data_IF_704900375219
#
_entry.id   IF_704900375219
#
_cell.length_a   1.000
_cell.length_b   1.000
_cell.length_c   1.000
_cell.angle_alpha   90.00
_cell.angle_beta   90.00
_cell.angle_gamma   90.00
#
_symmetry.space_group_name_H-M   'P 1'
#
loop_
_entity.id
_entity.type
_entity.pdbx_description
1 polymer ?
#
# COMPACT_ATOMS: atom_id res chain seq x y z
N UNK A 1 -10.54 -12.52 6.72
CA UNK A 1 -8.62 -12.82 6.69
C UNK A 1 -8.09 -14.27 6.71
N UNK A 2 -7.81 -15.16 6.57
CA UNK A 2 -7.41 -16.54 6.68
C UNK A 2 -5.83 -16.33 7.82
N UNK A 3 -5.29 -15.22 7.61
CA UNK A 3 -3.94 -15.00 8.45
C UNK A 3 -2.96 -15.52 8.12
N UNK A 4 -2.87 -16.35 6.28
CA UNK A 4 -1.93 -16.84 5.91
C UNK A 4 -1.65 -16.09 4.71
N UNK A 5 -2.33 -15.03 3.85
CA UNK A 5 -2.17 -14.43 2.51
C UNK A 5 -1.82 -13.40 3.19
N UNK A 6 -0.62 -12.75 2.60
CA UNK A 6 -0.22 -11.48 2.58
C UNK A 6 0.57 -10.83 1.45
N UNK A 7 0.24 -9.62 1.24
CA UNK A 7 1.27 -8.79 -0.12
C UNK A 7 2.40 -7.99 0.93
N UNK A 8 3.41 -7.91 -0.44
CA UNK A 8 4.25 -6.85 -0.07
C UNK A 8 4.79 -6.23 -1.61
N UNK A 9 5.26 -4.93 -1.43
CA UNK A 9 5.76 -4.33 -3.01
C UNK A 9 7.42 -4.11 -2.61
N UNK A 10 8.23 -4.73 -4.21
CA UNK A 10 9.72 -4.99 -3.78
C UNK A 10 9.58 -3.32 -5.10
N UNK A 11 9.78 -2.21 -4.20
CA UNK A 11 9.61 -0.81 -4.96
C UNK A 11 10.89 -1.25 -5.91
N UNK A 12 12.44 -2.10 -5.77
CA UNK A 12 13.22 -1.74 -6.83
C UNK A 12 13.20 -2.74 -7.96
N UNK A 13 12.25 -4.20 -7.46
CA UNK A 13 11.92 -5.20 -8.58
C UNK A 13 11.19 -4.48 -9.77
N UNK A 14 9.93 -3.12 -8.97
CA UNK A 14 8.93 -2.85 -9.81
C UNK A 14 7.67 -3.64 -9.59
N UNK A 15 8.04 -4.87 -8.37
CA UNK A 15 6.44 -5.94 -8.40
C UNK A 15 5.99 -5.66 -6.98
N UNK A 16 4.96 -5.69 -7.27
CA UNK A 16 4.23 -6.25 -5.65
C UNK A 16 3.47 -8.08 -5.70
N UNK A 17 3.64 -8.43 -5.06
CA UNK A 17 3.99 -9.97 -4.48
C UNK A 17 2.73 -10.17 -3.87
N UNK A 18 2.13 -11.64 -4.07
CA UNK A 18 0.85 -12.28 -3.12
C UNK A 18 1.85 -13.48 -2.97
N UNK A 19 2.06 -13.29 -1.42
CA UNK A 19 2.24 -14.63 -0.47
C UNK A 19 1.72 -15.46 -0.05
N UNK A 20 1.25 -17.21 0.35
CA UNK A 20 1.01 -17.79 1.38
C UNK A 20 2.25 -17.97 2.20
N UNK A 21 1.96 -17.94 3.40
CA UNK A 21 2.36 -18.22 4.89
C UNK A 21 2.11 -19.75 5.53
N UNK A 22 2.42 -20.45 5.91
CA UNK A 22 2.05 -21.53 7.00
C UNK A 22 2.52 -20.58 7.99
N UNK A 23 0.89 -20.53 8.94
CA UNK A 23 0.60 -19.61 9.92
C UNK A 23 1.72 -20.04 11.76
N UNK A 24 1.89 -21.80 11.40
CA UNK A 24 1.91 -22.24 12.64
C UNK A 24 3.89 -22.02 12.62
N UNK A 25 4.39 -22.05 11.27
CA UNK A 25 6.09 -22.06 11.86
C UNK A 25 6.50 -20.40 10.31
N UNK A 26 5.80 -20.15 10.17
CA UNK A 26 5.98 -18.43 9.18
C UNK A 26 6.77 -19.14 7.90
N UNK A 27 6.80 -20.52 7.31
CA UNK A 27 7.66 -20.52 6.16
C UNK A 27 6.65 -20.12 5.29
N UNK A 28 7.46 -19.64 4.43
CA UNK A 28 6.89 -19.09 2.62
C UNK A 28 6.46 -20.59 1.78
N UNK A 29 4.90 -20.58 1.48
CA UNK A 29 4.23 -21.70 0.92
C UNK A 29 3.99 -21.18 -0.53
N UNK A 30 3.41 -20.20 -1.13
CA UNK A 30 3.91 -19.73 -1.91
C UNK A 30 3.64 -18.33 -2.15
N UNK A 31 4.70 -18.04 -3.61
CA UNK A 31 5.05 -16.81 -4.05
C UNK A 31 4.48 -16.39 -5.61
N UNK A 32 3.67 -15.37 -5.91
CA UNK A 32 3.30 -15.37 -7.37
C UNK A 32 3.21 -13.94 -7.47
N UNK A 33 3.15 -13.30 -8.91
CA UNK A 33 3.07 -11.84 -9.21
C UNK A 33 2.21 -11.20 -9.50
N UNK A 34 1.24 -10.74 -8.41
CA UNK A 34 0.37 -9.79 -8.37
C UNK A 34 0.00 -8.88 -9.24
N UNK A 35 0.90 -7.61 -9.19
CA UNK A 35 1.12 -6.75 -10.27
C UNK A 35 2.49 -6.09 -10.40
N UNK A 36 2.76 -5.89 -11.78
CA UNK A 36 4.29 -5.39 -12.34
C UNK A 36 4.02 -4.04 -12.89
N UNK A 37 4.93 -3.11 -12.86
CA UNK A 37 5.14 -1.07 -12.88
C UNK A 37 6.02 -1.49 -14.25
N UNK A 38 6.39 -2.43 -15.08
CA UNK A 38 7.64 -1.98 -16.23
C UNK A 38 6.87 -1.46 -16.86
N UNK A 39 5.83 -1.25 -17.32
CA UNK A 39 5.61 -0.13 -18.25
C UNK A 39 4.96 1.11 -18.02
N UNK A 40 4.85 0.93 -16.80
CA UNK A 40 3.88 2.37 -15.79
C UNK A 40 5.19 3.13 -15.17
N UNK A 41 4.52 4.77 -15.65
CA UNK A 41 5.36 5.92 -14.91
C UNK A 41 5.26 5.05 -13.18
N UNK A 42 6.30 5.12 -12.34
CA UNK A 42 6.20 5.16 -11.15
C UNK A 42 6.98 3.57 -10.53
N UNK A 43 6.54 3.54 -9.30
CA UNK A 43 7.52 2.20 -8.43
C UNK A 43 6.21 1.75 -7.16
N UNK A 44 5.89 0.30 -7.44
CA UNK A 44 4.96 0.14 -5.82
C UNK A 44 5.65 1.05 -4.85
N UNK A 45 5.05 1.18 -3.35
CA UNK A 45 5.30 1.38 -2.00
C UNK A 45 4.80 0.86 -0.98
N UNK A 46 3.99 1.40 -0.42
CA UNK A 46 3.23 0.92 1.08
C UNK A 46 2.20 1.08 0.67
N UNK A 47 0.97 0.05 1.01
CA UNK A 47 -0.25 -0.03 0.98
C UNK A 47 -1.26 -0.64 1.76
N UNK A 48 -2.23 -1.07 1.32
CA UNK A 48 -3.20 -1.30 2.34
C UNK A 48 -4.35 -2.00 1.58
N UNK A 49 -4.65 -2.74 2.67
CA UNK A 49 -6.30 -3.53 2.20
C UNK A 49 -7.70 -3.02 2.18
N UNK A 50 -8.73 -3.15 1.88
CA UNK A 50 -9.97 -2.32 1.90
C UNK A 50 -10.92 -3.50 2.34
N UNK A 51 -12.05 -3.04 2.52
CA UNK A 51 -13.14 -3.97 3.32
C UNK A 51 -13.80 -4.97 2.16
N UNK A 52 -13.48 -4.56 0.96
CA UNK A 52 -13.85 -5.63 0.02
C UNK A 52 -12.67 -6.44 -1.08
N UNK A 53 -11.57 -6.34 0.20
CA UNK A 53 -10.08 -7.08 -0.03
C UNK A 53 -9.78 -6.51 -1.23
N UNK A 54 -9.52 -5.36 -1.81
CA UNK A 54 -8.81 -5.21 -2.63
C UNK A 54 -7.52 -4.35 -2.40
N UNK A 55 -6.23 -4.20 -2.43
CA UNK A 55 -5.51 -3.42 -2.50
C UNK A 55 -4.62 -2.46 -2.99
N UNK A 56 -4.71 -1.30 -1.71
CA UNK A 56 -4.34 -0.20 -2.29
C UNK A 56 -2.83 0.06 -2.05
N UNK A 57 -2.20 0.40 -3.32
CA UNK A 57 -0.48 0.27 -3.34
C UNK A 57 -0.35 2.50 -3.20
N UNK A 58 0.51 2.74 -2.40
CA UNK A 58 1.15 4.52 -3.28
C UNK A 58 2.27 3.96 -4.19
N UNK A 59 2.44 5.29 -5.41
CA UNK A 59 2.83 4.50 -6.53
C UNK A 59 3.93 5.77 -6.46
N UNK A 60 4.90 5.16 -5.84
CA UNK A 60 6.05 6.64 -6.22
C UNK A 60 6.94 6.94 -7.26
N UNK A 61 6.84 8.38 -7.45
CA UNK A 61 7.53 8.81 -9.24
C UNK A 61 5.92 8.66 -10.10
N UNK A 62 4.60 8.38 -9.17
CA UNK A 62 3.83 8.21 -10.31
C UNK A 62 2.55 9.08 -9.98
N UNK A 63 2.52 10.15 -9.27
CA UNK A 63 1.76 10.73 -8.50
C UNK A 63 0.26 9.96 -8.05
N UNK A 64 -0.32 9.04 -7.82
CA UNK A 64 -1.25 8.21 -7.64
C UNK A 64 -1.19 7.20 -6.70
N UNK A 65 -2.34 6.67 -6.28
CA UNK A 65 -2.52 5.64 -5.47
C UNK A 65 -2.86 4.59 -6.76
N UNK A 66 -2.88 3.09 -6.93
CA UNK A 66 -3.60 2.32 -7.58
C UNK A 66 -3.97 1.45 -6.49
N UNK A 67 -5.50 1.26 -7.09
CA UNK A 67 -6.21 -0.11 -6.60
C UNK A 67 -6.64 -1.22 -7.43
N UNK A 68 -6.55 -2.82 -6.86
CA UNK A 68 -6.52 -3.77 -7.55
C UNK A 68 -7.06 -4.81 -6.72
N UNK A 69 -8.28 -5.15 -7.46
CA UNK A 69 -9.05 -6.70 -7.39
C UNK A 69 -8.23 -7.35 -6.92
N UNK A 70 -8.93 -8.78 -6.24
CA UNK A 70 -8.14 -10.09 -4.96
C UNK A 70 -7.37 -10.49 -6.43
N UNK A 71 -7.63 -10.62 -7.42
CA UNK A 71 -7.23 -11.57 -8.49
C UNK A 71 -5.96 -10.33 -9.03
N UNK A 72 -5.74 -9.14 -8.88
CA UNK A 72 -4.51 -8.68 -9.53
C UNK A 72 -4.94 -7.58 -10.55
N UNK A 73 -6.11 -7.31 -11.00
CA UNK A 73 -6.37 -6.20 -11.92
C UNK A 73 -6.29 -5.19 -11.65
N UNK A 74 -6.08 -4.36 -12.50
CA UNK A 74 -6.11 -3.00 -11.71
C UNK A 74 -7.84 -2.39 -11.85
N UNK A 75 -8.21 -1.78 -10.79
CA UNK A 75 -9.78 -1.53 -10.41
C UNK A 75 -9.53 0.19 -11.23
N UNK A 76 -8.82 1.06 -10.67
CA UNK A 76 -9.04 2.20 -10.43
C UNK A 76 -7.96 3.42 -9.69
N UNK A 77 -7.53 4.04 -9.98
CA UNK A 77 -5.76 4.95 -10.21
C UNK A 77 -6.93 6.45 -8.73
N UNK A 78 -6.07 6.82 -7.84
CA UNK A 78 -6.42 8.11 -7.73
C UNK A 78 -5.09 8.73 -7.51
N UNK A 79 -5.71 10.39 -8.16
CA UNK A 79 -4.18 11.10 -8.28
C UNK A 79 -4.04 11.88 -6.90
N UNK A 80 -2.75 12.26 -7.00
CA UNK A 80 -2.59 12.72 -5.54
C UNK A 80 -1.59 13.55 -5.63
N UNK A 81 -1.39 14.97 -5.07
CA UNK A 81 -1.01 16.16 -4.99
C UNK A 81 0.60 16.27 -5.10
N UNK A 82 1.26 15.32 -4.94
CA UNK A 82 2.55 14.97 -4.67
C UNK A 82 3.12 13.89 -5.65
N UNK A 83 4.54 14.11 -6.22
CA UNK A 83 4.88 12.97 -7.24
C UNK A 83 5.39 11.66 -6.16
N UNK A 84 5.89 11.67 -5.10
CA UNK A 84 5.81 10.13 -4.23
C UNK A 84 4.94 10.03 -3.06
N UNK A 85 3.77 9.72 -3.49
CA UNK A 85 2.85 8.85 -2.45
C UNK A 85 3.84 7.41 -2.09
N UNK A 86 3.60 7.35 -0.89
CA UNK A 86 4.37 6.56 0.10
C UNK A 86 4.17 5.40 0.73
N UNK A 87 3.01 5.41 1.75
CA UNK A 87 1.80 4.94 2.09
C UNK A 87 0.51 5.05 2.44
N UNK A 88 -0.38 4.26 1.98
CA UNK A 88 -1.73 4.92 2.33
C UNK A 88 -2.22 4.39 3.74
N UNK A 89 -3.17 4.37 4.25
CA UNK A 89 -3.81 3.89 5.26
C UNK A 89 -5.31 4.44 5.51
N UNK A 90 -6.40 3.26 5.65
CA UNK A 90 -7.61 3.86 5.88
C UNK A 90 -7.41 4.03 7.60
N UNK A 91 -8.30 4.82 7.63
CA UNK A 91 -8.69 5.53 9.28
C UNK A 91 -10.19 6.33 8.92
N UNK A 92 -9.99 7.75 10.06
CA UNK A 92 -11.76 8.21 10.33
C UNK A 92 -12.68 7.07 11.30
N UNK A 93 -13.97 7.67 12.00
CA UNK A 93 -14.48 6.96 12.77
C UNK A 93 -15.04 5.82 11.85
N UNK A 94 -15.33 5.77 10.81
CA UNK A 94 -15.71 4.62 10.02
C UNK A 94 -14.89 4.19 8.94
N UNK A 95 -13.30 4.16 8.71
CA UNK A 95 -12.24 3.98 8.51
C UNK A 95 -12.83 4.00 6.79
N UNK A 96 -13.47 5.49 6.42
CA UNK A 96 -13.55 6.09 5.08
C UNK A 96 -13.09 7.07 4.48
N UNK A 97 -11.71 7.56 5.16
CA UNK A 97 -10.74 8.18 4.93
C UNK A 97 -9.72 7.43 4.86
N UNK A 98 -9.00 7.37 3.34
CA UNK A 98 -7.92 6.92 3.24
C UNK A 98 -6.41 8.09 3.66
N UNK A 99 -6.09 7.81 4.46
CA UNK A 99 -4.01 8.93 4.78
C UNK A 99 -3.23 7.98 3.90
N UNK A 100 -2.73 9.19 3.40
CA UNK A 100 -1.53 9.16 2.07
C UNK A 100 -0.33 10.11 2.85
N UNK A 101 0.75 9.22 3.22
CA UNK A 101 1.84 10.30 3.31
C UNK A 101 3.00 10.01 1.93
N UNK A 102 3.61 10.91 2.12
CA UNK A 102 4.72 10.67 1.04
C UNK A 102 6.05 11.47 1.29
N UNK A 103 6.87 11.65 0.17
CA UNK A 103 8.39 11.76 0.32
C UNK A 103 8.82 13.05 -0.03
N UNK A 104 9.47 14.31 0.63
CA UNK A 104 10.42 15.21 0.56
C UNK A 104 11.38 15.30 0.51
N UNK A 105 12.33 14.23 0.61
CA UNK A 105 13.76 14.43 0.68
C UNK A 105 14.36 13.02 0.66
N UNK A 106 15.75 12.77 0.28
CA UNK A 106 16.26 11.54 0.87
C UNK A 106 15.72 10.06 -0.82
N UNK A 107 15.01 10.37 -1.85
CA UNK A 107 14.87 9.63 -2.82
C UNK A 107 15.69 9.29 -4.13
N UNK A 108 15.94 8.51 -4.46
CA UNK A 108 17.02 8.18 -5.39
C UNK A 108 17.19 8.93 -7.29
N UNK A 109 15.28 9.11 -7.03
CA UNK A 109 14.85 10.33 -8.13
C UNK A 109 14.59 11.49 -7.46
N UNK A 110 15.31 12.49 -8.17
CA UNK A 110 14.60 14.29 -7.92
C UNK A 110 13.45 14.30 -7.81
N UNK A 111 12.84 15.66 -6.66
CA UNK A 111 11.83 15.90 -6.41
C UNK A 111 11.35 16.68 -7.73
N UNK A 112 10.35 17.06 -9.16
CA UNK A 112 9.44 17.74 -9.41
C UNK A 112 9.56 19.56 -9.09
N UNK A 113 9.78 20.22 -9.32
CA UNK A 113 9.60 21.35 -8.50
C UNK A 113 8.06 21.53 -8.42
N UNK A 114 7.56 22.91 -7.55
CA UNK A 114 5.92 23.52 -7.16
C UNK A 114 5.16 22.22 -6.68
N UNK A 115 5.85 21.32 -5.16
CA UNK A 115 4.75 20.23 -5.08
C UNK A 115 5.12 20.57 -3.27
N UNK A 116 3.82 21.53 -3.16
CA UNK A 116 3.91 22.42 -1.41
C UNK A 116 3.17 21.08 -0.70
N UNK A 117 3.19 20.31 -1.28
CA UNK A 117 2.61 19.19 -0.31
C UNK A 117 3.41 17.93 0.02
N UNK A 118 4.86 17.76 -0.61
CA UNK A 118 5.82 16.98 -0.76
C UNK A 118 6.06 17.12 0.56
N UNK A 119 6.38 15.29 1.15
CA UNK A 119 6.90 14.76 2.72
C UNK A 119 5.19 15.24 3.77
N UNK A 120 4.41 15.78 3.65
CA UNK A 120 2.88 15.90 4.15
C UNK A 120 2.15 14.59 3.98
N UNK A 121 1.20 14.75 5.66
CA UNK A 121 -0.21 13.95 5.35
C UNK A 121 -1.15 14.51 4.54
N UNK A 122 -1.95 13.65 3.63
CA UNK A 122 -3.16 14.33 3.17
C UNK A 122 -4.03 12.75 3.92
N UNK A 123 -5.62 13.75 3.61
CA UNK A 123 -6.55 13.14 3.50
C UNK A 123 -7.95 12.42 2.18
N UNK A 124 -8.13 11.69 1.39
CA UNK A 124 -8.74 11.12 0.61
C UNK A 124 -10.31 10.85 1.16
N UNK A 125 -11.02 10.83 0.17
CA UNK A 125 -12.28 9.95 0.52
C UNK A 125 -12.64 8.80 -0.72
N UNK A 126 -11.85 7.60 -0.64
CA UNK A 126 -11.46 6.98 -1.95
C UNK A 126 -12.78 6.38 -1.94
N UNK A 127 -14.05 6.37 -1.53
CA UNK A 127 -15.15 5.94 -1.85
C UNK A 127 -15.56 4.20 -1.39
N UNK A 128 -14.54 3.72 -1.16
CA UNK A 128 -14.91 2.71 -0.11
C UNK A 128 -14.26 2.59 1.25
N UNK A 129 -14.53 1.40 2.09
CA UNK A 129 -13.77 1.72 3.68
C UNK A 129 -12.38 0.27 3.88
N UNK A 130 -11.86 0.77 4.61
CA UNK A 130 -10.86 0.18 5.60
C UNK A 130 -11.08 -0.76 6.13
N UNK A 131 -10.05 -2.21 6.36
CA UNK A 131 -10.63 -2.97 7.45
C UNK A 131 -9.39 -2.31 8.90
N UNK A 132 -10.48 -2.89 9.84
CA UNK A 132 -9.82 -2.66 11.03
C UNK A 132 -8.69 -3.33 11.33
N UNK A 133 -7.48 -2.94 11.56
CA UNK A 133 -6.08 -3.37 11.85
C UNK A 133 -6.40 -4.77 13.15
N UNK A 134 -6.03 -5.99 13.05
CA UNK A 134 -5.95 -6.61 13.97
C UNK A 134 -5.06 -5.72 15.43
N UNK A 135 -5.20 -5.91 16.64
CA UNK A 135 -4.75 -5.57 17.46
C UNK A 135 -3.10 -6.43 18.19
N UNK A 136 -1.63 -5.92 18.10
CA UNK A 136 -1.21 -6.84 18.71
C UNK A 136 -1.33 -7.37 19.99
N UNK A 137 -1.52 -8.45 20.21
CA UNK A 137 -1.62 -9.80 21.31
C UNK A 137 -0.57 -8.86 22.23
N UNK A 138 -0.29 -8.58 23.63
CA UNK A 138 0.33 -8.32 24.33
C UNK A 138 0.79 -9.84 24.64
N UNK A 139 2.92 -9.78 24.29
CA UNK A 139 3.48 -10.18 24.68
C UNK A 139 3.41 -10.30 26.28
N UNK A 140 2.90 -11.22 26.88
CA UNK A 140 3.19 -12.22 27.97
C UNK A 140 4.15 -12.33 27.96
N UNK A 141 5.49 -11.52 28.77
CA UNK A 141 6.30 -11.96 29.30
C UNK A 141 6.71 -13.02 30.36
N UNK A 142 6.28 -14.14 30.17
CA UNK A 142 6.99 -15.20 31.45
C UNK A 142 8.31 -14.49 32.15
N UNK A 143 8.76 -13.75 32.83
CA UNK A 143 9.34 -13.95 34.00
C UNK A 143 9.39 -14.90 35.16
#
# INVERSE_FOLDING_TARGET
EDGETFWYADTHARTVWKCRMNPENGSLVEKEVFAEYFSEAGRPDGACIDAEGFYWVAVVDGWRLDRFSPDGRLDRSLAVPFQKPSCPGFGGENLSQLYVTSISQGSSTPLEPDQPDAGKLIALEPGCQGVKEPRMKQWNSMI
#
